data_IF_646378086195
#
_entry.id   IF_646378086195
#
_cell.length_a   1.000
_cell.length_b   1.000
_cell.length_c   1.000
_cell.angle_alpha   90.00
_cell.angle_beta   90.00
_cell.angle_gamma   90.00
#
_symmetry.space_group_name_H-M   'P 1'
#
loop_
_entity.id
_entity.type
_entity.pdbx_description
1 polymer ?
#
# COMPACT_ATOMS: atom_id res chain seq x y z
N UNK A 1 9.51 45.45 17.55
CA UNK A 1 10.18 44.91 16.12
C UNK A 1 9.65 43.57 16.45
N UNK A 2 8.57 43.21 16.13
CA UNK A 2 8.12 41.76 15.89
C UNK A 2 9.11 40.86 14.62
N UNK A 3 9.64 40.17 14.60
CA UNK A 3 10.04 39.53 13.70
C UNK A 3 9.49 38.74 12.69
N UNK A 4 9.71 39.09 11.44
CA UNK A 4 8.32 38.19 10.63
C UNK A 4 9.15 36.99 10.59
N UNK A 5 8.38 36.05 11.45
CA UNK A 5 8.97 34.50 10.93
C UNK A 5 8.47 34.28 9.55
N UNK A 6 9.48 34.66 8.39
CA UNK A 6 9.20 34.09 6.97
C UNK A 6 8.93 32.63 7.10
N UNK A 7 7.97 32.42 6.74
CA UNK A 7 7.42 30.62 6.53
C UNK A 7 8.26 30.51 5.53
N UNK A 8 9.09 30.13 5.17
CA UNK A 8 9.45 29.14 4.20
C UNK A 8 8.88 28.53 3.82
N UNK A 9 7.45 28.45 2.83
CA UNK A 9 7.16 27.43 2.05
C UNK A 9 7.99 26.77 1.47
N UNK A 10 8.36 25.29 2.07
CA UNK A 10 8.97 24.50 1.73
C UNK A 10 8.54 23.93 0.70
N UNK A 11 8.38 24.02 -0.64
CA UNK A 11 7.84 23.44 -1.88
C UNK A 11 7.81 21.89 -1.36
N UNK A 12 6.90 21.18 -0.90
CA UNK A 12 6.91 19.88 -0.21
C UNK A 12 6.44 18.94 -1.01
N UNK A 13 7.32 18.11 -2.10
CA UNK A 13 6.26 17.64 -2.35
C UNK A 13 5.44 16.72 -2.72
N UNK A 14 4.48 16.53 -2.80
CA UNK A 14 3.35 15.66 -2.85
C UNK A 14 3.54 14.22 -3.30
N UNK A 15 4.68 13.70 -2.95
CA UNK A 15 5.26 12.50 -3.50
C UNK A 15 4.52 11.15 -3.09
N UNK A 16 4.02 11.15 -1.34
CA UNK A 16 3.79 9.37 -0.95
C UNK A 16 2.57 9.15 -1.27
N UNK A 17 1.51 10.16 -1.50
CA UNK A 17 0.10 9.73 -1.75
C UNK A 17 0.37 9.21 -3.48
N UNK A 18 0.87 10.01 -4.63
CA UNK A 18 0.59 9.90 -5.89
C UNK A 18 1.70 8.42 -6.09
N UNK A 19 2.32 7.91 -5.81
CA UNK A 19 3.12 7.20 -5.38
C UNK A 19 2.50 5.86 -4.68
N UNK A 20 1.26 6.34 -3.55
CA UNK A 20 1.13 5.24 -3.73
C UNK A 20 -0.27 4.50 -4.50
N UNK A 21 -1.09 5.67 -4.67
CA UNK A 21 -1.66 5.52 -6.04
C UNK A 21 -1.67 4.59 -7.25
N UNK A 22 -0.48 5.26 -7.82
CA UNK A 22 0.72 4.60 -8.95
C UNK A 22 0.78 3.37 -8.65
N UNK A 23 1.20 3.13 -7.15
CA UNK A 23 1.40 1.33 -7.30
C UNK A 23 0.28 0.90 -7.32
N UNK A 24 -0.88 1.45 -6.65
CA UNK A 24 -2.55 0.75 -6.53
C UNK A 24 -3.30 0.62 -7.61
N UNK A 25 -2.55 1.19 -8.39
CA UNK A 25 -2.90 1.34 -10.34
C UNK A 25 -2.65 0.05 -10.73
N UNK A 26 -1.28 0.24 -10.69
CA UNK A 26 -0.09 -1.06 -10.78
C UNK A 26 -0.82 -2.38 -10.87
N UNK A 27 -0.70 -2.56 -9.26
CA UNK A 27 -1.62 -3.67 -8.78
C UNK A 27 -3.15 -4.46 -9.94
N UNK A 28 -3.65 -3.47 -9.77
CA UNK A 28 -4.67 -3.56 -10.69
C UNK A 28 -4.32 -4.65 -11.86
N UNK A 29 -3.64 -3.73 -12.94
CA UNK A 29 -2.74 -3.63 -14.29
C UNK A 29 -2.80 -5.20 -13.99
N UNK A 30 -1.67 -5.79 -12.95
CA UNK A 30 -0.75 -6.73 -12.98
C UNK A 30 -1.70 -8.04 -12.89
N UNK A 31 -2.98 -7.48 -11.51
CA UNK A 31 -4.03 -8.43 -11.65
C UNK A 31 -5.03 -8.92 -12.81
N UNK A 32 -4.88 -8.34 -13.73
CA UNK A 32 -5.54 -8.37 -14.88
C UNK A 32 -5.09 -8.40 -16.18
N UNK A 33 -3.62 -8.78 -16.07
CA UNK A 33 -2.64 -8.56 -16.71
C UNK A 33 -2.40 -10.53 -17.56
N UNK A 34 -2.90 -11.40 -18.79
CA UNK A 34 -2.67 -12.12 -19.03
C UNK A 34 -0.87 -12.45 -19.25
N UNK A 35 -1.07 -13.82 -18.49
CA UNK A 35 0.60 -14.29 -17.87
C UNK A 35 1.24 -13.57 -16.74
N UNK A 36 0.58 -12.93 -15.67
CA UNK A 36 0.68 -12.50 -14.39
C UNK A 36 -0.21 -13.34 -13.68
N UNK A 37 -1.06 -12.67 -13.72
CA UNK A 37 -2.75 -13.28 -13.10
C UNK A 37 -4.06 -13.25 -13.75
N UNK A 38 -4.15 -12.39 -15.08
CA UNK A 38 -4.98 -12.55 -15.42
C UNK A 38 -6.18 -13.93 -15.73
N UNK A 39 -5.18 -15.20 -15.89
CA UNK A 39 -5.86 -16.38 -15.47
C UNK A 39 -6.82 -16.48 -14.49
N UNK A 40 -5.85 -16.10 -13.48
CA UNK A 40 -6.99 -16.82 -12.03
C UNK A 40 -7.89 -15.71 -11.75
N UNK A 41 -7.74 -14.40 -12.95
CA UNK A 41 -8.54 -13.22 -12.33
C UNK A 41 -10.07 -13.70 -13.38
N UNK A 42 -9.85 -14.24 -14.06
CA UNK A 42 -11.06 -14.64 -15.35
C UNK A 42 -11.69 -15.86 -13.87
N UNK A 43 -10.68 -16.26 -13.45
CA UNK A 43 -11.41 -18.12 -12.49
C UNK A 43 -12.02 -17.65 -11.93
N UNK A 44 -11.77 -16.24 -10.59
CA UNK A 44 -12.59 -15.37 -9.97
C UNK A 44 -13.88 -14.23 -10.53
N UNK A 45 -13.80 -14.52 -11.53
CA UNK A 45 -15.12 -13.40 -12.36
C UNK A 45 -15.69 -14.77 -12.27
N UNK A 46 -15.70 -15.97 -12.84
CA UNK A 46 -16.79 -16.76 -13.10
C UNK A 46 -17.61 -17.09 -11.85
N UNK A 47 -16.64 -17.28 -10.81
CA UNK A 47 -17.32 -17.33 -9.63
C UNK A 47 -17.74 -16.22 -8.28
N UNK A 48 -17.72 -15.18 -9.13
CA UNK A 48 -18.39 -13.63 -9.07
C UNK A 48 -17.55 -13.19 -7.76
N UNK A 49 -16.35 -13.57 -7.60
CA UNK A 49 -15.20 -12.87 -7.38
C UNK A 49 -15.19 -13.17 -5.50
N UNK A 50 -16.26 -13.76 -5.20
CA UNK A 50 -16.37 -14.07 -3.74
C UNK A 50 -15.64 -15.87 -3.50
N UNK A 51 -15.04 -16.61 -4.36
CA UNK A 51 -14.90 -17.54 -4.20
C UNK A 51 -13.55 -18.23 -4.55
N UNK A 52 -12.66 -17.74 -3.98
CA UNK A 52 -11.21 -17.45 -4.25
C UNK A 52 -10.38 -18.84 -3.55
N UNK A 53 -11.27 -19.77 -2.65
CA UNK A 53 -10.61 -20.80 -1.99
C UNK A 53 -12.12 -21.62 -1.60
N UNK A 54 -11.52 -23.14 -1.23
CA UNK A 54 -12.81 -23.59 -0.17
C UNK A 54 -12.78 -23.00 0.61
N UNK A 55 -12.47 -22.19 1.57
CA UNK A 55 -12.80 -21.96 2.89
C UNK A 55 -11.93 -22.91 3.62
N UNK A 56 -12.69 -22.93 4.85
CA UNK A 56 -11.16 -23.90 5.72
C UNK A 56 -10.49 -24.75 5.27
N UNK A 57 -11.45 -25.70 4.34
CA UNK A 57 -11.16 -27.01 3.89
C UNK A 57 -9.79 -26.96 3.23
N UNK A 58 -9.37 -25.52 2.57
CA UNK A 58 -7.87 -25.37 2.09
C UNK A 58 -7.09 -25.02 3.23
N UNK A 59 -7.19 -25.27 4.92
CA UNK A 59 -5.73 -25.17 5.24
C UNK A 59 -5.22 -26.56 5.55
N UNK A 60 -4.40 -26.82 5.87
CA UNK A 60 -3.20 -27.73 6.30
C UNK A 60 -3.73 -28.63 7.47
N UNK A 61 -4.47 -27.76 8.23
CA UNK A 61 -4.97 -28.60 9.63
C UNK A 61 -5.83 -29.47 9.02
N UNK A 62 -6.51 -28.66 8.03
CA UNK A 62 -7.90 -30.12 7.67
C UNK A 62 -7.33 -30.76 6.45
N UNK A 63 -5.91 -30.89 6.36
CA UNK A 63 -5.37 -31.28 5.32
C UNK A 63 -5.48 -30.85 3.83
N UNK A 64 -5.73 -30.04 3.83
CA UNK A 64 -5.35 -28.64 2.79
C UNK A 64 -4.45 -28.70 2.06
N UNK A 65 -4.56 -28.06 0.86
CA UNK A 65 -3.16 -27.13 0.95
C UNK A 65 -3.69 -25.46 -0.02
N UNK A 66 -3.16 -24.48 0.33
CA UNK A 66 -3.58 -23.30 -0.41
C UNK A 66 -3.01 -22.82 -1.32
N UNK A 67 -3.48 -22.51 -2.41
CA UNK A 67 -3.70 -22.03 -3.79
C UNK A 67 -2.46 -20.86 -3.51
N UNK A 68 -1.70 -20.34 -3.26
CA UNK A 68 -0.66 -19.50 -3.11
C UNK A 68 -1.07 -18.62 -4.66
N UNK A 69 -0.82 -18.67 -5.21
CA UNK A 69 -0.87 -18.05 -6.64
C UNK A 69 -2.43 -17.23 -6.98
N UNK A 70 -3.38 -17.98 -6.46
CA UNK A 70 -4.57 -17.03 -6.73
C UNK A 70 -5.19 -16.66 -5.21
N UNK A 71 -4.41 -16.96 -4.13
CA UNK A 71 -4.31 -16.01 -2.99
C UNK A 71 -3.35 -14.66 -3.37
N UNK A 72 -2.38 -15.04 -4.00
CA UNK A 72 -1.47 -13.74 -4.32
C UNK A 72 -2.34 -12.70 -5.48
N UNK A 73 -2.85 -12.82 -6.95
CA UNK A 73 -4.22 -12.84 -7.58
C UNK A 73 -5.49 -12.06 -6.80
N UNK A 74 -5.71 -12.47 -5.95
CA UNK A 74 -6.54 -11.56 -4.89
C UNK A 74 -6.24 -10.59 -4.53
N UNK A 75 -5.24 -10.55 -3.82
CA UNK A 75 -4.61 -9.08 -3.19
C UNK A 75 -4.14 -8.45 -3.96
N UNK A 76 -3.55 -9.06 -4.90
CA UNK A 76 -3.20 -7.60 -6.32
C UNK A 76 -4.32 -6.80 -6.84
N UNK A 77 -5.79 -7.65 -6.82
CA UNK A 77 -6.94 -7.47 -7.54
C UNK A 77 -7.36 -6.10 -6.23
N UNK A 78 -7.62 -6.57 -5.44
CA UNK A 78 -8.38 -5.45 -3.70
C UNK A 78 -6.94 -4.95 -3.48
N UNK A 79 -5.99 -5.04 -3.21
CA UNK A 79 -5.07 -4.22 -2.91
C UNK A 79 -4.54 -2.64 -3.32
N UNK A 80 -5.06 -3.00 -4.93
CA UNK A 80 -4.91 -2.19 -6.07
C UNK A 80 -6.33 -0.87 -5.35
N UNK A 81 -7.26 -1.01 -5.21
CA UNK A 81 -8.15 0.14 -4.90
C UNK A 81 -7.99 0.53 -3.66
N UNK A 82 -7.80 -0.14 -2.62
CA UNK A 82 -7.46 -0.12 -1.46
C UNK A 82 -6.06 1.05 -1.20
N UNK A 83 -5.02 0.83 -2.04
CA UNK A 83 -3.98 1.61 -1.86
C UNK A 83 -4.03 3.28 -2.64
N UNK A 84 -5.33 2.61 -3.87
CA UNK A 84 -5.36 3.98 -4.45
C UNK A 84 -5.98 5.27 -3.42
N UNK A 85 -7.14 4.24 -3.13
CA UNK A 85 -7.96 5.08 -2.37
C UNK A 85 -7.02 5.78 -0.76
N UNK A 86 -6.56 5.48 -0.48
CA UNK A 86 -5.13 5.65 0.93
C UNK A 86 -4.19 6.62 0.26
N UNK A 87 -3.75 6.23 -0.78
CA UNK A 87 -2.85 7.43 -1.61
C UNK A 87 -3.61 8.91 -2.00
N UNK A 88 -4.93 8.75 -2.47
CA UNK A 88 -5.61 9.66 -2.43
C UNK A 88 -5.66 10.33 -0.65
N UNK A 89 -5.71 9.76 -0.12
CA UNK A 89 -6.01 10.37 1.74
C UNK A 89 -4.62 10.81 1.75
N UNK A 90 -3.87 10.48 2.23
CA UNK A 90 -2.44 10.84 1.99
C UNK A 90 -2.04 12.15 0.86
N UNK A 91 -2.67 11.51 -0.37
CA UNK A 91 -2.08 13.02 -0.92
C UNK A 91 -3.28 14.40 -0.53
N UNK A 92 -3.87 13.89 -0.28
CA UNK A 92 -4.76 15.53 0.53
C UNK A 92 -4.27 15.81 1.67
N UNK A 93 -3.66 14.90 2.44
CA UNK A 93 -2.89 15.09 3.86
C UNK A 93 -1.53 16.03 3.41
N UNK A 94 -0.72 15.66 2.94
CA UNK A 94 0.65 16.15 2.28
C UNK A 94 0.18 17.68 1.84
N UNK A 95 -1.12 17.83 1.08
CA UNK A 95 -1.02 19.23 0.47
C UNK A 95 -1.79 20.29 1.48
N UNK A 96 -2.20 19.67 2.46
CA UNK A 96 -2.82 20.26 3.44
C UNK A 96 -1.67 20.94 4.49
N UNK A 97 -1.03 19.41 5.09
CA UNK A 97 0.20 19.69 6.10
C UNK A 97 1.50 19.78 6.19
N UNK A 98 1.93 19.67 4.39
CA UNK A 98 3.17 19.28 3.93
C UNK A 98 3.73 18.11 4.15
N UNK A 99 3.40 17.24 5.11
CA UNK A 99 3.96 15.91 5.49
C UNK A 99 2.98 15.28 6.00
N UNK A 100 3.34 14.09 6.60
CA UNK A 100 2.36 12.90 7.04
C UNK A 100 2.25 12.50 8.02
N UNK A 101 1.11 12.44 8.91
CA UNK A 101 1.09 12.40 10.33
C UNK A 101 1.76 11.16 10.81
N UNK A 102 2.55 11.15 11.87
CA UNK A 102 3.43 9.86 12.49
C UNK A 102 2.60 8.58 12.73
N UNK A 103 1.56 8.95 12.76
CA UNK A 103 0.58 7.56 13.42
C UNK A 103 0.23 6.82 12.15
N UNK A 104 -0.15 7.70 10.78
CA UNK A 104 -0.34 6.62 9.61
C UNK A 104 0.95 6.58 8.85
N UNK A 105 2.16 6.46 9.38
CA UNK A 105 3.22 6.44 9.06
C UNK A 105 3.96 4.86 9.61
N UNK A 106 3.24 4.90 11.03
CA UNK A 106 2.99 3.84 11.55
C UNK A 106 2.40 2.59 11.31
N UNK A 107 1.21 3.09 11.16
CA UNK A 107 0.03 2.11 10.61
C UNK A 107 0.57 1.58 9.48
N UNK A 108 0.67 2.26 8.22
CA UNK A 108 1.21 1.93 7.00
C UNK A 108 2.80 0.70 7.39
N UNK A 109 3.77 1.95 8.12
CA UNK A 109 5.04 0.40 8.53
C UNK A 109 4.37 -0.52 8.66
N UNK A 110 3.93 -0.86 9.61
CA UNK A 110 3.05 -2.16 10.31
C UNK A 110 2.91 -3.20 9.27
N UNK A 111 1.67 -2.82 8.30
CA UNK A 111 0.84 -3.43 7.51
C UNK A 111 1.94 -3.37 6.68
N UNK A 112 3.12 -3.08 5.93
CA UNK A 112 3.77 -3.11 5.13
C UNK A 112 4.93 -4.26 5.64
N UNK A 113 5.29 -3.98 7.11
CA UNK A 113 6.08 -5.49 7.37
C UNK A 113 5.06 -6.84 7.63
N UNK A 114 4.27 -6.69 7.95
CA UNK A 114 3.00 -7.86 7.83
C UNK A 114 3.13 -8.54 6.79
N UNK A 115 2.95 -7.43 5.46
CA UNK A 115 2.77 -7.73 4.22
C UNK A 115 4.14 -8.65 3.78
N UNK A 116 5.14 -7.89 4.18
CA UNK A 116 6.52 -8.62 3.97
C UNK A 116 7.05 -9.91 4.27
N UNK A 117 6.48 -9.91 5.57
CA UNK A 117 6.50 -11.32 6.28
C UNK A 117 5.94 -12.32 5.47
N UNK A 118 4.50 -12.00 4.96
CA UNK A 118 3.73 -12.72 4.61
C UNK A 118 4.20 -13.35 2.87
N UNK A 119 4.89 -12.31 2.30
CA UNK A 119 5.35 -12.49 0.94
C UNK A 119 6.76 -11.57 1.14
N UNK A 120 8.00 -12.42 1.16
CA UNK A 120 9.20 -11.80 1.00
C UNK A 120 9.70 -10.90 -0.25
N UNK A 121 9.36 -11.78 -1.26
CA UNK A 121 9.64 -11.23 -2.27
C UNK A 121 8.74 -10.37 -3.16
N UNK A 122 8.23 -9.36 -2.58
CA UNK A 122 6.97 -9.01 -3.22
C UNK A 122 7.17 -7.21 -3.17
N UNK A 123 6.36 -6.60 -3.92
CA UNK A 123 6.19 -5.22 -4.24
C UNK A 123 6.35 -4.13 -2.45
N UNK A 124 5.64 -5.34 -1.38
CA UNK A 124 5.67 -4.58 -0.20
C UNK A 124 7.09 -4.69 0.51
N UNK A 125 7.61 -5.28 0.28
CA UNK A 125 9.08 -5.84 0.86
C UNK A 125 10.11 -4.35 -0.04
N UNK A 126 10.00 -4.50 -1.13
CA UNK A 126 10.89 -3.65 -2.16
C UNK A 126 10.33 -2.27 -2.53
N UNK A 127 9.21 -1.73 -2.55
CA UNK A 127 8.41 -0.82 -2.68
C UNK A 127 7.95 -0.09 -1.46
N UNK A 128 6.88 -0.83 -0.54
CA UNK A 128 6.37 -0.14 0.53
C UNK A 128 7.14 0.30 1.71
N UNK A 129 7.92 -0.54 2.37
CA UNK A 129 8.80 -0.34 3.36
C UNK A 129 9.79 0.73 2.95
N UNK A 130 10.89 0.87 1.71
CA UNK A 130 11.36 2.00 1.66
C UNK A 130 10.54 3.54 1.00
N UNK A 131 9.51 3.14 0.76
CA UNK A 131 8.29 4.59 0.47
C UNK A 131 8.26 4.61 2.49
N UNK A 132 7.72 3.67 3.02
CA UNK A 132 7.64 3.92 4.49
C UNK A 132 8.88 4.44 5.35
N UNK A 133 9.45 3.78 5.08
CA UNK A 133 11.07 4.53 5.90
C UNK A 133 11.02 6.02 5.36
N UNK A 134 11.17 6.35 4.17
CA UNK A 134 11.12 7.91 3.52
C UNK A 134 9.89 8.49 4.04
N UNK A 135 8.66 8.05 4.40
CA UNK A 135 7.52 8.92 5.07
C UNK A 135 7.70 9.35 6.45
N UNK A 136 8.82 8.45 6.70
CA UNK A 136 8.62 8.27 8.94
C UNK A 136 10.34 9.72 8.34
N UNK A 137 11.14 9.08 8.17
CA UNK A 137 12.36 10.36 7.96
C UNK A 137 11.73 11.58 7.40
N UNK A 138 10.70 11.79 6.88
CA UNK A 138 10.45 13.00 6.71
C UNK A 138 9.79 13.87 7.61
N UNK A 139 7.82 12.81 8.48
CA UNK A 139 7.37 13.25 8.98
C UNK A 139 8.35 13.89 10.65
N UNK A 140 9.55 12.93 10.86
CA UNK A 140 10.37 13.29 12.02
C UNK A 140 11.02 14.37 12.44
N UNK A 141 12.15 14.51 10.92
CA UNK A 141 12.11 16.09 10.82
C UNK A 141 11.29 17.15 11.30
N UNK A 142 10.00 16.97 9.95
CA UNK A 142 8.64 17.87 10.48
C UNK A 142 8.50 18.58 12.16
N UNK A 143 8.03 17.20 12.72
CA UNK A 143 8.20 17.72 14.02
C UNK A 143 8.92 17.98 14.68
N UNK A 144 10.18 17.47 14.67
CA UNK A 144 11.34 18.42 15.46
C UNK A 144 11.20 19.90 14.96
N UNK A 145 11.13 20.29 13.76
CA UNK A 145 10.95 21.66 13.20
C UNK A 145 9.67 22.51 14.11
N UNK A 146 8.72 22.15 14.23
CA UNK A 146 7.37 22.66 14.75
C UNK A 146 6.56 22.82 16.02
N UNK A 147 7.45 21.47 16.56
CA UNK A 147 6.99 21.17 17.89
C UNK A 147 7.88 21.32 18.78
#
# INVERSE_FOLDING_TARGET
>A
MAGKKQTMQMNNPRIHGRLLMSTGVLHVILAILPGVFGDQFLNFSRSWFFNISSGAADFSFLGGAINYVEFAAFWFFYAGPIMFLYGQAIDRIEKLEGYVPLSMVNTFMAVSVVGAYMIPLSGMTFALIPQGIYMYVRSVNRRNFYG
#
